data_IF_277895069426
#
_entry.id   IF_277895069426
#
_cell.length_a   1.000
_cell.length_b   1.000
_cell.length_c   1.000
_cell.angle_alpha   90.00
_cell.angle_beta   90.00
_cell.angle_gamma   90.00
#
_symmetry.space_group_name_H-M   'P 1'
#
loop_
_entity.id
_entity.type
_entity.pdbx_description
1 polymer ?
#
# COMPACT_ATOMS: atom_id res chain seq x y z
N UNK A 1 -8.02 -7.26 -12.50
CA UNK A 1 -6.98 -6.51 -12.00
C UNK A 1 -6.22 -6.76 -11.08
N UNK A 2 -5.07 -6.16 -11.71
CA UNK A 2 -3.33 -6.47 -11.39
C UNK A 2 -2.93 -4.96 -10.34
N UNK A 3 -2.87 -5.32 -9.08
CA UNK A 3 -1.69 -4.99 -8.48
C UNK A 3 -0.67 -5.01 -7.77
N UNK A 4 0.54 -3.89 -8.11
CA UNK A 4 2.03 -4.14 -7.82
C UNK A 4 2.24 -3.45 -6.62
N UNK A 5 2.33 -4.38 -5.89
CA UNK A 5 3.62 -3.92 -4.15
C UNK A 5 4.80 -3.47 -4.70
N UNK A 6 5.36 -2.18 -5.04
CA UNK A 6 6.84 -1.60 -5.45
C UNK A 6 7.60 -2.60 -4.58
N UNK A 7 7.35 -2.78 -3.09
CA UNK A 7 8.69 -3.21 -2.63
C UNK A 7 7.70 -4.57 -1.53
N UNK A 8 8.42 -5.57 -1.97
CA UNK A 8 8.20 -6.83 -1.07
C UNK A 8 8.93 -6.39 0.34
N UNK A 9 7.77 -6.22 1.46
CA UNK A 9 8.17 -6.04 2.64
C UNK A 9 8.17 -7.26 3.10
N UNK A 10 9.81 -8.15 3.49
CA UNK A 10 10.18 -9.12 4.29
C UNK A 10 9.61 -8.88 5.77
N UNK A 11 8.90 -10.70 5.67
CA UNK A 11 8.06 -10.95 7.25
C UNK A 11 9.29 -10.68 8.17
N UNK A 12 9.11 -9.80 9.10
CA UNK A 12 10.15 -9.27 10.09
C UNK A 12 9.13 -9.69 10.93
N UNK A 13 9.03 -10.55 12.31
CA UNK A 13 8.49 -11.35 13.45
C UNK A 13 8.10 -9.53 13.98
N UNK A 14 6.49 -9.47 14.43
CA UNK A 14 6.09 -7.93 15.12
C UNK A 14 6.34 -6.45 14.12
N UNK A 15 6.91 -6.64 12.87
CA UNK A 15 6.68 -5.48 12.16
C UNK A 15 5.23 -5.22 12.11
N UNK A 16 5.41 -3.76 12.40
CA UNK A 16 3.44 -2.90 12.19
C UNK A 16 3.57 -2.87 10.25
N UNK A 17 4.56 -3.67 9.33
CA UNK A 17 4.14 -3.60 7.74
C UNK A 17 3.52 -4.89 7.67
N UNK A 18 3.58 -6.18 8.71
CA UNK A 18 2.87 -7.06 8.87
C UNK A 18 1.51 -7.23 8.83
N UNK A 19 0.85 -6.16 9.18
CA UNK A 19 -0.79 -6.07 9.61
C UNK A 19 -1.21 -5.82 7.60
N UNK A 20 -0.68 -6.17 7.31
CA UNK A 20 -1.22 -6.03 5.37
C UNK A 20 -1.44 -7.58 5.30
N UNK A 21 -0.77 -8.28 5.65
CA UNK A 21 -0.87 -10.07 5.87
C UNK A 21 -0.96 -10.31 4.12
N UNK A 22 -0.45 -9.84 3.21
CA UNK A 22 -0.96 -10.14 1.86
C UNK A 22 -1.23 -11.23 1.70
N UNK A 23 -0.07 -12.01 1.83
CA UNK A 23 -0.27 -13.46 1.27
C UNK A 23 -1.78 -14.43 1.84
N UNK A 24 -2.17 -13.53 3.13
CA UNK A 24 -3.55 -14.15 3.45
C UNK A 24 -4.71 -13.44 2.92
N UNK A 25 -4.08 -12.09 2.49
CA UNK A 25 -5.59 -11.38 1.59
C UNK A 25 -5.37 -11.67 0.31
N UNK A 26 -4.63 -11.85 -0.24
CA UNK A 26 -4.69 -13.28 -1.62
C UNK A 26 -5.25 -14.40 -1.76
N UNK A 27 -5.73 -14.82 -0.62
CA UNK A 27 -6.09 -16.46 -0.77
C UNK A 27 -7.88 -15.72 -0.56
N UNK A 28 -7.97 -14.29 0.01
CA UNK A 28 -9.75 -14.01 0.42
C UNK A 28 -10.30 -12.99 -0.92
N UNK A 29 -9.33 -13.22 -1.90
CA UNK A 29 -9.28 -11.53 -2.60
C UNK A 29 -10.29 -12.63 -4.23
N UNK A 30 -11.03 -11.28 -4.71
CA UNK A 30 -12.27 -12.51 -5.94
C UNK A 30 -10.78 -12.40 -6.88
N UNK A 31 -11.41 -13.73 -7.27
CA UNK A 31 -10.47 -14.58 -8.54
C UNK A 31 -9.91 -13.89 -9.67
N UNK A 32 -10.65 -12.46 -9.80
CA UNK A 32 -10.20 -11.59 -10.96
C UNK A 32 -9.41 -10.50 -10.34
N UNK A 33 -8.69 -10.63 -9.34
CA UNK A 33 -7.64 -9.73 -8.07
C UNK A 33 -6.31 -10.43 -8.18
N UNK A 34 -5.23 -9.56 -8.87
CA UNK A 34 -4.11 -10.22 -8.84
C UNK A 34 -3.19 -9.66 -7.91
N UNK A 35 -2.30 -9.58 -6.69
CA UNK A 35 -1.30 -9.41 -6.32
C UNK A 35 -0.03 -9.76 -7.08
N UNK A 36 0.70 -8.53 -7.11
CA UNK A 36 2.29 -8.84 -7.45
C UNK A 36 3.31 -8.17 -6.88
N UNK A 37 4.70 -8.85 -6.78
CA UNK A 37 5.57 -7.91 -6.91
C UNK A 37 6.67 -8.13 -7.48
N UNK A 38 6.19 -8.54 -8.90
CA UNK A 38 7.69 -8.60 -10.34
C UNK A 38 7.34 -6.68 -10.97
N UNK A 39 8.30 -5.85 -10.52
CA UNK A 39 8.67 -4.82 -11.47
C UNK A 39 8.16 -4.60 -12.31
N UNK A 40 8.51 -5.69 -13.42
CA UNK A 40 8.22 -5.49 -14.92
C UNK A 40 7.09 -5.63 -15.44
N UNK A 41 6.16 -5.87 -14.48
CA UNK A 41 4.39 -5.53 -14.55
C UNK A 41 4.13 -4.49 -14.19
N UNK A 42 5.05 -3.21 -13.85
CA UNK A 42 4.51 -2.11 -13.70
C UNK A 42 3.87 -1.65 -15.04
N UNK A 43 3.82 -1.32 -15.92
CA UNK A 43 3.41 -0.39 -17.17
C UNK A 43 1.71 -1.33 -17.74
N UNK A 44 1.90 -2.51 -17.25
CA UNK A 44 0.25 -3.12 -17.67
C UNK A 44 -0.64 -3.36 -15.72
N UNK A 45 0.07 -3.06 -14.53
CA UNK A 45 -0.62 -2.71 -13.06
C UNK A 45 -1.69 -1.95 -13.40
N UNK A 46 -2.57 -2.02 -12.88
CA UNK A 46 -4.09 -1.34 -12.72
C UNK A 46 -3.52 -0.54 -12.11
N UNK A 47 -2.95 -1.04 -10.66
CA UNK A 47 -2.95 -0.30 -9.42
C UNK A 47 -1.27 -0.54 -9.28
N UNK A 48 -0.48 0.46 -8.59
CA UNK A 48 0.81 0.55 -7.85
C UNK A 48 0.86 1.24 -6.89
N UNK A 49 0.88 -0.18 -5.39
CA UNK A 49 1.26 0.26 -4.17
C UNK A 49 2.59 0.74 -4.01
N UNK A 50 3.23 1.68 -3.33
CA UNK A 50 4.38 2.36 -3.07
C UNK A 50 4.41 2.69 -1.39
N UNK A 51 5.56 2.20 -0.70
CA UNK A 51 5.38 2.73 0.66
C UNK A 51 6.22 3.40 0.44
N UNK A 52 5.67 5.02 1.29
CA UNK A 52 6.45 5.75 2.00
C UNK A 52 7.65 6.33 2.36
N UNK A 53 7.82 4.99 2.91
CA UNK A 53 9.56 4.94 3.77
C UNK A 53 10.38 4.54 2.71
N UNK A 54 9.99 4.13 1.96
CA UNK A 54 11.22 2.91 0.57
C UNK A 54 11.51 4.14 -0.28
N UNK A 55 9.94 5.36 -0.75
CA UNK A 55 9.96 6.03 -1.58
C UNK A 55 11.36 7.07 -2.29
N UNK A 56 12.00 7.21 -1.46
CA UNK A 56 13.24 7.78 -1.38
C UNK A 56 14.58 6.74 -2.13
N UNK A 57 14.18 6.11 -1.67
CA UNK A 57 15.34 4.84 -1.34
C UNK A 57 15.23 4.26 -2.74
N UNK A 58 14.42 3.46 -3.32
CA UNK A 58 14.05 2.84 -4.08
C UNK A 58 13.76 3.08 -5.81
N UNK A 59 13.54 4.74 -5.64
CA UNK A 59 12.91 5.20 -7.29
C UNK A 59 14.40 5.89 -7.48
N UNK A 60 15.15 5.24 -8.46
CA UNK A 60 16.59 5.58 -8.92
C UNK A 60 16.15 6.26 -9.80
N UNK A 61 14.91 5.87 -10.68
CA UNK A 61 14.68 6.23 -12.14
C UNK A 61 13.31 6.83 -12.46
N UNK A 62 13.17 8.08 -12.82
CA UNK A 62 12.00 8.62 -13.66
C UNK A 62 11.21 7.61 -13.82
N UNK A 63 9.94 7.27 -12.88
CA UNK A 63 9.32 6.42 -13.53
C UNK A 63 7.92 6.90 -14.09
N UNK A 64 7.19 6.95 -15.42
CA UNK A 64 6.46 6.63 -15.87
C UNK A 64 5.03 6.37 -15.74
N UNK A 65 4.13 6.71 -15.20
CA UNK A 65 2.51 6.72 -15.19
C UNK A 65 1.70 6.48 -16.14
N UNK A 66 1.28 5.20 -16.65
CA UNK A 66 0.18 5.39 -17.59
C UNK A 66 -1.05 6.07 -16.89
N UNK A 67 -1.89 6.50 -17.92
CA UNK A 67 -2.94 7.05 -17.87
C UNK A 67 -3.68 6.49 -17.13
N UNK A 68 -3.97 5.33 -17.02
CA UNK A 68 -5.04 4.45 -16.57
C UNK A 68 -4.77 3.41 -15.34
N UNK A 69 -3.56 4.12 -14.98
CA UNK A 69 -2.98 3.81 -13.63
C UNK A 69 -3.37 4.43 -12.52
N UNK A 70 -3.32 3.73 -11.39
CA UNK A 70 -3.61 4.66 -10.16
C UNK A 70 -2.56 4.08 -9.38
N UNK A 71 -1.46 5.02 -8.75
CA UNK A 71 -0.83 5.49 -7.84
C UNK A 71 -0.90 5.33 -6.11
N UNK A 72 -1.09 4.14 -5.60
CA UNK A 72 -1.35 4.52 -3.81
C UNK A 72 0.08 4.83 -3.38
N UNK A 73 0.19 5.30 -2.10
CA UNK A 73 1.36 5.74 -1.62
C UNK A 73 0.42 4.98 0.18
N UNK A 74 1.36 4.54 0.63
CA UNK A 74 1.28 4.18 2.11
C UNK A 74 2.29 3.77 3.02
N UNK A 75 1.84 4.27 4.52
CA UNK A 75 2.64 4.56 5.23
C UNK A 75 2.28 4.60 6.75
N UNK A 76 2.99 4.22 7.60
CA UNK A 76 2.91 4.29 9.26
C UNK A 76 3.52 5.51 9.89
N UNK A 77 4.53 5.82 9.08
CA UNK A 77 5.54 6.85 9.50
C UNK A 77 4.99 8.09 10.33
N UNK A 78 5.63 8.64 10.67
CA UNK A 78 5.06 10.24 11.49
C UNK A 78 5.87 11.46 11.00
N UNK A 79 5.37 12.54 10.43
CA UNK A 79 5.51 13.76 9.60
C UNK A 79 6.61 14.43 10.41
N UNK A 80 6.44 13.87 12.27
CA UNK A 80 7.53 14.52 13.13
C UNK A 80 9.00 13.97 12.81
N UNK A 81 9.16 12.75 12.45
CA UNK A 81 10.51 12.05 12.45
C UNK A 81 10.88 12.20 10.37
N UNK A 82 9.82 12.38 9.91
CA UNK A 82 9.79 12.64 8.43
C UNK A 82 9.18 13.74 7.55
N UNK A 83 9.26 14.78 7.73
CA UNK A 83 8.49 16.28 7.29
C UNK A 83 8.12 15.93 5.78
N UNK A 84 9.23 15.62 5.28
CA UNK A 84 9.17 15.47 3.77
C UNK A 84 8.23 14.55 3.26
N UNK A 85 7.95 13.71 3.86
CA UNK A 85 6.59 12.48 3.64
C UNK A 85 5.37 13.22 3.13
N UNK A 86 5.04 14.33 3.74
CA UNK A 86 3.74 15.19 3.34
C UNK A 86 3.72 16.37 2.58
N UNK A 87 5.14 17.15 1.89
CA UNK A 87 4.90 17.71 1.19
C UNK A 87 4.18 18.04 -0.12
N UNK A 88 3.59 19.69 -0.30
CA UNK A 88 2.83 19.59 -1.24
C UNK A 88 3.16 18.57 -2.85
N UNK A 89 4.66 18.72 -2.97
CA UNK A 89 5.41 18.06 -4.10
C UNK A 89 4.88 16.57 -4.35
N UNK A 90 5.13 15.88 -3.43
CA UNK A 90 4.90 14.40 -3.39
C UNK A 90 3.20 14.15 -3.02
N UNK A 91 2.08 15.16 -2.33
CA UNK A 91 0.77 15.01 -2.92
C UNK A 91 0.32 14.82 -4.52
N UNK A 92 1.09 15.21 -5.13
CA UNK A 92 0.49 15.57 -6.83
C UNK A 92 0.84 14.42 -7.29
N UNK A 93 1.71 13.46 -6.87
CA UNK A 93 2.46 12.21 -7.48
C UNK A 93 1.35 11.23 -7.85
N UNK A 94 0.53 11.41 -6.32
CA UNK A 94 -0.38 9.73 -6.10
C UNK A 94 -1.47 10.20 -5.69
N UNK A 95 -2.40 9.43 -6.46
CA UNK A 95 -4.20 9.36 -6.66
C UNK A 95 -4.38 9.19 -5.37
N UNK A 96 -4.28 8.25 -4.44
CA UNK A 96 -4.75 7.88 -3.33
C UNK A 96 -3.55 7.70 -1.81
N UNK A 97 -3.74 8.57 -1.03
CA UNK A 97 -3.04 8.25 0.20
C UNK A 97 -3.93 7.30 1.71
N UNK A 98 -2.95 6.52 1.65
CA UNK A 98 -3.01 5.53 2.74
C UNK A 98 -2.18 5.60 3.51
N UNK A 99 -2.85 5.97 4.62
CA UNK A 99 -1.79 6.42 6.07
C UNK A 99 -2.73 6.63 7.60
N UNK A 100 -2.22 6.32 8.37
CA UNK A 100 -2.89 6.91 10.31
C UNK A 100 -3.76 7.93 9.95
N UNK A 101 -3.41 8.88 9.46
CA UNK A 101 -4.36 10.07 9.22
C UNK A 101 -6.16 10.24 8.67
N UNK A 102 -6.75 10.77 10.02
CA UNK A 102 -8.27 10.45 9.66
C UNK A 102 -8.63 11.09 8.01
N UNK A 103 -8.18 12.01 7.79
CA UNK A 103 -8.47 12.65 6.89
C UNK A 103 -7.43 11.63 5.17
N UNK A 104 -6.84 10.75 5.36
CA UNK A 104 -6.36 10.00 4.15
C UNK A 104 -7.70 9.28 3.35
N UNK A 105 -7.43 9.13 2.22
CA UNK A 105 -8.49 8.25 1.41
C UNK A 105 -8.34 7.04 2.12
N UNK A 106 -7.80 6.71 2.50
CA UNK A 106 -7.84 5.03 3.19
C UNK A 106 -6.99 5.02 4.37
N UNK A 107 -7.72 5.16 5.68
CA UNK A 107 -7.20 5.04 6.65
C UNK A 107 -6.96 3.68 7.30
N UNK A 108 -5.07 3.73 7.71
CA UNK A 108 -4.96 3.27 7.97
C UNK A 108 -4.77 2.84 9.47
N UNK A 109 -5.41 2.72 10.53
CA UNK A 109 -5.03 2.81 11.95
C UNK A 109 -4.00 2.12 12.48
N UNK A 110 -3.02 2.80 13.69
CA UNK A 110 -1.77 1.47 14.07
C UNK A 110 -1.76 0.68 14.99
N UNK A 111 -3.62 0.66 14.79
CA UNK A 111 -4.13 -0.89 15.67
C UNK A 111 -5.53 -0.92 15.27
N UNK A 112 -5.25 -2.57 14.56
CA UNK A 112 -6.90 -2.80 14.02
C UNK A 112 -7.74 -3.14 15.64
N UNK A 113 -8.42 -2.47 15.59
CA UNK A 113 -9.39 -2.95 17.15
C UNK A 113 -10.23 -4.55 17.09
N UNK A 114 -10.16 -5.07 17.92
CA UNK A 114 -10.77 -6.63 17.89
C UNK A 114 -12.18 -6.63 17.26
N UNK A 115 -13.14 -5.67 16.74
CA UNK A 115 -13.90 -5.74 16.46
C UNK A 115 -14.04 -5.65 14.99
N UNK A 116 -12.87 -4.98 14.21
CA UNK A 116 -12.71 -5.11 12.42
C UNK A 116 -11.56 -6.74 12.54
N UNK A 117 -11.15 -6.96 13.17
CA UNK A 117 -10.38 -8.55 12.62
C UNK A 117 -11.81 -9.58 12.56
N UNK A 118 -13.08 -9.39 13.43
CA UNK A 118 -13.95 -10.39 13.43
C UNK A 118 -14.82 -9.96 11.68
N UNK A 119 -14.82 -9.20 11.17
CA UNK A 119 -15.50 -8.88 10.16
C UNK A 119 -14.55 -9.20 8.80
N UNK A 120 -12.90 -8.87 8.43
CA UNK A 120 -11.94 -9.29 8.04
C UNK A 120 -12.14 -11.19 7.87
N UNK A 121 -12.42 -12.01 9.10
CA UNK A 121 -12.83 -13.30 9.68
C UNK A 121 -14.14 -13.46 8.50
N UNK A 122 -15.01 -12.69 8.28
CA UNK A 122 -16.05 -13.33 8.26
C UNK A 122 -16.26 -13.07 6.20
N UNK A 123 -14.81 -12.13 5.64
CA UNK A 123 -15.06 -12.65 4.29
C UNK A 123 -14.47 -13.32 3.96
N UNK A 124 -14.00 -14.31 5.05
CA UNK A 124 -13.70 -15.76 4.48
C UNK A 124 -14.32 -16.81 4.22
N UNK A 125 -16.05 -16.68 4.47
CA UNK A 125 -16.72 -17.63 4.17
C UNK A 125 -18.13 -16.83 3.71
N UNK A 126 -17.73 -16.02 2.60
CA UNK A 126 -18.35 -15.90 1.13
C UNK A 126 -17.47 -15.77 -0.21
#
# INVERSE_FOLDING_TARGET
MLILFWTKIRRIKFSIYDQLRMDELSQILPGNIHITYDRDKMSVADVVMLSLLFLYRELEDDLEKPEHQIWVVWGYESEVNYPWMFSDELKDIFDLWMTYHLDSDIVLPYRLTKRKKRRLSFCRYL
#
